data_IF_174709762922
#
_entry.id   IF_174709762922
#
_cell.length_a   1.000
_cell.length_b   1.000
_cell.length_c   1.000
_cell.angle_alpha   90.00
_cell.angle_beta   90.00
_cell.angle_gamma   90.00
#
_symmetry.space_group_name_H-M   'P 1'
#
loop_
_entity.id
_entity.type
_entity.pdbx_description
1 polymer ?
#
# COMPACT_ATOMS: atom_id res chain seq x y z
N UNK A 1 -33.28 -30.26 -40.53
CA UNK A 1 -32.30 -30.45 -39.10
C UNK A 1 -32.24 -29.27 -38.48
N UNK A 2 -32.74 -28.92 -37.18
CA UNK A 2 -33.00 -27.84 -36.70
C UNK A 2 -32.36 -27.95 -35.75
N UNK A 3 -31.22 -26.75 -35.91
CA UNK A 3 -29.97 -26.79 -34.84
C UNK A 3 -30.80 -25.84 -33.54
N UNK A 4 -30.67 -26.60 -32.31
CA UNK A 4 -31.11 -25.60 -31.15
C UNK A 4 -29.97 -24.97 -30.84
N UNK A 5 -29.97 -23.54 -30.86
CA UNK A 5 -29.30 -22.82 -30.32
C UNK A 5 -29.95 -22.62 -29.03
N UNK A 6 -28.94 -23.21 -27.81
CA UNK A 6 -28.97 -22.75 -26.61
C UNK A 6 -28.11 -21.63 -26.14
N UNK A 7 -29.32 -20.63 -25.98
CA UNK A 7 -28.77 -19.69 -25.44
C UNK A 7 -28.07 -20.19 -23.78
N UNK A 8 -26.79 -19.61 -23.54
CA UNK A 8 -26.45 -20.64 -22.11
C UNK A 8 -27.03 -18.44 -21.53
N UNK A 9 -27.73 -18.07 -20.71
CA UNK A 9 -27.85 -17.05 -19.73
C UNK A 9 -26.55 -17.51 -18.70
N UNK A 10 -25.47 -16.59 -18.78
CA UNK A 10 -24.71 -16.30 -17.97
C UNK A 10 -25.22 -14.91 -17.05
N UNK A 11 -25.49 -15.39 -15.40
CA UNK A 11 -26.59 -14.80 -14.69
C UNK A 11 -25.34 -13.63 -14.49
N UNK A 12 -26.33 -12.14 -14.81
CA UNK A 12 -25.60 -10.92 -14.32
C UNK A 12 -24.91 -10.35 -13.11
N UNK A 13 -25.14 -11.47 -11.87
CA UNK A 13 -25.34 -11.33 -10.55
C UNK A 13 -23.48 -11.59 -10.44
N UNK A 14 -23.00 -12.09 -11.17
CA UNK A 14 -21.40 -12.37 -11.07
C UNK A 14 -20.61 -11.30 -11.19
N UNK A 15 -21.14 -10.32 -11.83
CA UNK A 15 -20.21 -8.89 -12.45
C UNK A 15 -19.86 -8.24 -11.03
N UNK A 16 -20.77 -8.14 -9.90
CA UNK A 16 -20.95 -6.86 -9.14
C UNK A 16 -20.60 -7.40 -8.37
N UNK A 17 -19.28 -8.45 -7.60
CA UNK A 17 -18.81 -8.97 -6.58
C UNK A 17 -17.05 -8.35 -6.72
N UNK A 18 -16.41 -7.76 -7.97
CA UNK A 18 -15.16 -7.62 -7.98
C UNK A 18 -14.82 -6.44 -7.60
N UNK A 19 -15.58 -5.13 -8.24
CA UNK A 19 -15.01 -3.57 -8.46
C UNK A 19 -15.07 -3.21 -7.11
N UNK A 20 -14.65 -3.55 -5.72
CA UNK A 20 -14.64 -2.73 -4.40
C UNK A 20 -13.42 -2.31 -4.11
N UNK A 21 -12.16 -2.69 -4.44
CA UNK A 21 -10.85 -2.57 -3.95
C UNK A 21 -10.01 -2.54 -5.04
N UNK A 22 -10.09 -1.81 -6.51
CA UNK A 22 -9.13 -1.86 -7.47
C UNK A 22 -8.89 -0.71 -7.78
N UNK A 23 -8.81 0.55 -6.48
CA UNK A 23 -8.55 2.00 -6.54
C UNK A 23 -7.48 2.38 -6.94
N UNK A 24 -7.15 3.10 -8.23
CA UNK A 24 -6.14 3.54 -8.37
C UNK A 24 -4.99 4.14 -8.01
N UNK A 25 -3.77 4.11 -8.12
CA UNK A 25 -2.39 4.76 -7.09
C UNK A 25 -2.56 6.00 -6.69
N UNK A 26 -2.88 6.21 -8.18
CA UNK A 26 -2.64 7.90 -8.18
C UNK A 26 -4.27 8.66 -7.45
N UNK A 27 -5.16 7.71 -7.39
CA UNK A 27 -6.73 8.92 -6.54
C UNK A 27 -6.21 8.02 -5.26
N UNK A 28 -6.10 6.69 -4.98
CA UNK A 28 -5.46 6.61 -3.76
C UNK A 28 -4.25 7.69 -3.03
N UNK A 29 -3.58 8.22 -3.42
CA UNK A 29 -2.50 9.33 -2.89
C UNK A 29 -3.59 10.83 -3.00
N UNK A 30 -4.10 11.06 -4.50
CA UNK A 30 -5.21 12.05 -4.15
C UNK A 30 -5.84 12.07 -2.66
N UNK A 31 -6.55 11.06 -2.07
CA UNK A 31 -7.45 11.08 -1.31
C UNK A 31 -7.04 11.22 -0.35
N UNK A 32 -5.76 10.42 0.07
CA UNK A 32 -4.81 10.85 1.78
C UNK A 32 -3.38 11.38 1.55
N UNK A 33 -3.52 12.31 0.97
CA UNK A 33 -2.61 13.19 1.35
C UNK A 33 -3.22 14.42 2.24
N UNK A 34 -1.73 14.95 2.72
CA UNK A 34 -2.01 15.47 4.10
C UNK A 34 -3.47 14.99 4.95
N UNK A 35 -3.45 13.75 5.15
CA UNK A 35 -4.40 12.81 6.33
C UNK A 35 -3.47 13.17 7.17
N UNK A 36 -3.83 14.07 8.72
CA UNK A 36 -2.90 14.00 10.21
C UNK A 36 -1.98 12.36 10.56
N UNK A 37 -1.50 12.59 10.78
CA UNK A 37 -0.78 11.14 11.42
C UNK A 37 -0.80 11.28 13.02
N UNK A 38 -1.28 10.27 13.46
CA UNK A 38 -1.73 9.63 14.40
C UNK A 38 -1.42 8.09 14.87
N UNK A 39 -0.29 8.17 16.03
CA UNK A 39 0.10 6.58 16.57
C UNK A 39 -1.06 5.41 16.91
N UNK A 40 -0.87 4.72 16.23
CA UNK A 40 -1.99 3.63 16.90
C UNK A 40 -3.35 3.99 15.56
N UNK A 41 -3.41 5.27 14.59
CA UNK A 41 -4.24 5.37 14.05
C UNK A 41 -4.55 4.76 12.28
N UNK A 42 -6.16 4.46 12.60
CA UNK A 42 -6.21 3.57 11.00
C UNK A 42 -7.09 4.33 10.26
N UNK A 43 -7.53 5.80 10.45
CA UNK A 43 -8.86 6.06 9.45
C UNK A 43 -7.89 7.91 9.17
N UNK A 44 -8.98 8.19 8.68
CA UNK A 44 -8.88 10.14 8.09
C UNK A 44 -8.56 10.57 9.32
N UNK A 45 -9.22 10.60 10.20
CA UNK A 45 -8.84 11.40 11.44
C UNK A 45 -7.79 11.20 12.17
N UNK A 46 -6.90 10.32 11.61
CA UNK A 46 -5.01 10.31 12.09
C UNK A 46 -4.93 8.69 11.70
N UNK A 47 -3.78 8.71 10.89
CA UNK A 47 -3.07 7.49 10.46
C UNK A 47 -1.78 7.33 10.77
N UNK A 48 -1.23 5.88 11.40
CA UNK A 48 0.18 5.54 11.15
C UNK A 48 0.72 5.07 9.74
N UNK A 49 2.07 5.11 9.98
CA UNK A 49 2.49 4.36 8.84
C UNK A 49 1.96 3.13 8.37
N UNK A 50 2.45 2.38 9.15
CA UNK A 50 2.07 0.81 9.02
C UNK A 50 0.69 0.26 9.02
N UNK A 51 -0.51 1.32 9.32
CA UNK A 51 -1.80 1.27 9.32
C UNK A 51 -1.79 1.52 7.71
N UNK A 52 -0.81 2.97 7.14
CA UNK A 52 -1.38 3.62 6.03
C UNK A 52 -1.04 3.02 4.90
N UNK A 53 0.08 2.03 4.92
CA UNK A 53 0.13 1.01 3.96
C UNK A 53 -0.40 -0.36 4.04
N UNK A 54 -1.23 -0.36 5.26
CA UNK A 54 -1.87 -1.54 4.85
C UNK A 54 -3.43 -1.09 4.39
N UNK A 55 -3.93 0.35 4.24
CA UNK A 55 -4.91 0.70 3.97
C UNK A 55 -4.69 0.71 2.41
N UNK A 56 -3.42 1.37 1.85
CA UNK A 56 -2.36 1.12 0.46
C UNK A 56 -2.60 -0.01 -0.18
N UNK A 57 -2.62 -1.22 0.29
CA UNK A 57 -2.32 -2.81 0.18
C UNK A 57 -4.03 -3.40 -0.67
N UNK A 58 -4.98 -3.05 0.82
CA UNK A 58 -6.10 -3.39 0.79
C UNK A 58 -7.06 -2.48 -0.43
N UNK A 59 -6.71 -1.11 -0.33
CA UNK A 59 -7.88 -0.60 -1.56
C UNK A 59 -7.20 -0.22 -2.85
N UNK A 60 -6.03 -0.30 -2.93
CA UNK A 60 -5.54 -0.65 -4.63
C UNK A 60 -5.10 -1.89 -4.68
N UNK A 61 -4.35 -3.17 -4.05
CA UNK A 61 -4.14 -4.28 -4.56
C UNK A 61 -4.99 -5.35 -3.95
N UNK A 62 -6.16 -5.42 -3.16
CA UNK A 62 -6.93 -6.32 -2.56
C UNK A 62 -6.11 -7.10 -1.95
N UNK A 63 -5.36 -6.54 -0.99
CA UNK A 63 -4.46 -7.44 -0.37
C UNK A 63 -4.28 -7.03 1.13
N UNK A 64 -4.61 -8.38 2.04
CA UNK A 64 -4.66 -7.49 3.69
C UNK A 64 -3.72 -7.81 3.81
N UNK A 65 -2.58 -7.26 4.26
CA UNK A 65 -0.90 -6.91 4.83
C UNK A 65 -1.23 -7.00 6.74
N UNK A 66 -0.13 -7.66 7.31
CA UNK A 66 -0.25 -7.52 8.51
C UNK A 66 -0.32 -5.77 8.98
N UNK A 67 -0.68 -5.69 10.29
CA UNK A 67 -0.83 -4.25 11.18
C UNK A 67 0.57 -3.65 11.01
N UNK A 68 1.49 -4.69 11.51
CA UNK A 68 3.04 -3.66 12.38
C UNK A 68 3.75 -3.59 11.45
N UNK A 69 4.57 -2.41 11.17
CA UNK A 69 5.61 -2.98 10.47
C UNK A 69 6.76 -4.25 10.52
N UNK A 70 7.56 -4.57 11.46
CA UNK A 70 7.76 -5.96 12.03
C UNK A 70 7.34 -7.05 11.73
N UNK A 71 6.03 -7.26 11.41
CA UNK A 71 5.12 -8.36 11.17
C UNK A 71 4.59 -8.46 9.07
N UNK A 72 5.01 -6.87 8.66
CA UNK A 72 4.93 -6.44 7.39
C UNK A 72 5.96 -6.90 6.68
N UNK A 73 7.14 -6.96 7.66
CA UNK A 73 8.78 -7.12 7.07
C UNK A 73 9.09 -8.71 6.93
N UNK A 74 8.33 -9.33 7.92
CA UNK A 74 8.64 -10.68 7.90
C UNK A 74 7.53 -11.24 7.22
N UNK A 75 6.15 -11.37 6.44
CA UNK A 75 5.30 -11.66 5.52
C UNK A 75 5.46 -11.40 4.48
N UNK A 76 6.23 -10.07 3.66
CA UNK A 76 5.91 -9.94 2.08
C UNK A 76 7.04 -10.26 2.01
N UNK A 77 7.29 -10.75 0.37
CA UNK A 77 7.96 -10.85 -0.73
C UNK A 77 9.15 -9.83 -0.35
N UNK A 78 10.45 -10.93 -0.48
CA UNK A 78 12.35 -9.66 -0.52
C UNK A 78 11.97 -9.09 -2.11
N UNK A 79 12.46 -8.47 -2.13
CA UNK A 79 12.98 -7.51 -3.58
C UNK A 79 14.30 -7.43 -2.58
N UNK A 80 15.08 -7.83 -3.57
CA UNK A 80 16.94 -7.94 -3.51
C UNK A 80 17.59 -6.75 -4.02
N UNK A 81 17.15 -5.99 -4.85
CA UNK A 81 17.79 -5.03 -5.24
C UNK A 81 17.14 -3.10 -5.20
N UNK A 82 17.66 -2.63 -4.77
CA UNK A 82 16.76 -1.17 -5.33
C UNK A 82 16.83 -0.48 -6.49
N UNK A 83 17.07 -1.15 -7.62
CA UNK A 83 17.13 -0.58 -9.10
C UNK A 83 15.88 -1.48 -9.47
N UNK A 84 15.51 -2.79 -8.73
CA UNK A 84 14.05 -3.54 -9.00
C UNK A 84 12.94 -3.02 -8.40
N UNK A 85 12.91 -1.50 -7.87
CA UNK A 85 11.92 -1.60 -6.78
C UNK A 85 10.76 -0.77 -8.17
N UNK A 86 9.47 -1.58 -7.62
CA UNK A 86 8.24 -0.33 -8.41
C UNK A 86 7.15 -0.09 -7.74
N UNK A 87 6.43 1.01 -8.00
CA UNK A 87 5.54 1.77 -7.91
C UNK A 87 4.52 0.63 -6.96
N UNK A 88 4.35 1.00 -5.83
CA UNK A 88 3.09 0.09 -4.82
C UNK A 88 4.01 -0.74 -3.90
N UNK A 89 6.01 -0.86 -3.72
CA UNK A 89 6.73 -1.57 -3.35
C UNK A 89 6.69 -0.77 -2.27
N UNK A 90 6.63 -1.56 -0.75
CA UNK A 90 7.38 -0.99 0.93
C UNK A 90 8.51 -0.87 0.71
N UNK A 91 9.10 -0.02 1.33
CA UNK A 91 10.68 0.63 1.75
C UNK A 91 10.40 0.91 3.30
N UNK A 92 11.17 0.44 3.97
CA UNK A 92 11.02 0.20 5.45
C UNK A 92 12.59 0.58 5.77
N UNK A 93 12.91 1.49 6.72
CA UNK A 93 13.60 2.37 7.52
C UNK A 93 13.99 2.20 8.84
N UNK A 94 14.98 2.33 9.37
CA UNK A 94 15.47 1.80 10.83
C UNK A 94 14.43 3.70 10.88
N UNK A 95 13.89 3.83 12.34
CA UNK A 95 13.55 4.55 12.82
C UNK A 95 13.66 4.51 14.41
N UNK A 96 14.72 5.35 15.17
CA UNK A 96 14.52 5.54 16.69
C UNK A 96 13.32 6.26 17.32
N UNK A 97 12.17 7.05 16.49
CA UNK A 97 11.39 7.96 17.15
C UNK A 97 9.82 6.68 16.62
N UNK A 98 10.19 5.34 16.48
CA UNK A 98 8.92 4.52 16.10
C UNK A 98 8.71 3.54 17.10
N UNK A 99 7.72 3.03 17.71
CA UNK A 99 8.04 2.15 18.64
C UNK A 99 8.15 1.02 18.33
N UNK A 100 8.35 0.11 17.00
CA UNK A 100 8.49 -0.69 16.37
C UNK A 100 9.98 -0.73 16.15
N UNK A 101 11.03 0.75 16.22
CA UNK A 101 12.26 0.86 15.83
C UNK A 101 12.64 1.10 13.97
N UNK A 102 11.28 1.12 13.65
CA UNK A 102 11.19 0.53 12.32
C UNK A 102 10.10 2.10 11.70
N UNK A 103 10.11 2.58 10.33
CA UNK A 103 9.12 3.36 9.62
C UNK A 103 9.02 2.81 8.08
N UNK A 104 7.75 2.84 7.75
CA UNK A 104 7.48 2.11 6.26
C UNK A 104 6.84 3.27 5.50
N UNK A 105 6.98 2.98 4.12
CA UNK A 105 6.45 4.06 3.04
C UNK A 105 6.15 2.81 2.03
N UNK A 106 5.36 3.34 0.58
CA UNK A 106 5.17 3.15 0.00
C UNK A 106 6.04 3.78 -1.57
N UNK A 107 6.93 2.88 -2.46
CA UNK A 107 7.75 3.64 -3.02
C UNK A 107 6.50 4.53 -4.46
N UNK A 108 7.12 5.07 -4.84
CA UNK A 108 5.92 5.57 -6.08
C UNK A 108 7.30 5.20 -7.67
N UNK A 109 7.30 6.47 -8.07
CA UNK A 109 8.45 6.70 -9.11
C UNK A 109 9.41 7.91 -8.96
N UNK A 110 10.41 8.11 -9.46
CA UNK A 110 11.37 8.42 -9.49
C UNK A 110 11.93 9.59 -8.08
N UNK A 111 12.77 8.34 -7.44
CA UNK A 111 13.04 8.10 -6.73
C UNK A 111 12.26 8.90 -5.10
N UNK A 112 10.68 8.70 -5.67
CA UNK A 112 9.90 9.13 -4.56
C UNK A 112 9.26 8.36 -3.15
N UNK A 113 8.41 8.34 -2.45
CA UNK A 113 7.58 7.39 -1.32
C UNK A 113 6.42 8.01 -1.10
N UNK A 114 5.79 7.81 -0.68
CA UNK A 114 4.29 8.02 0.02
C UNK A 114 4.46 7.51 1.61
N UNK A 115 3.95 8.14 2.09
CA UNK A 115 3.92 7.38 4.08
C UNK A 115 3.54 8.46 4.75
N UNK A 116 3.00 7.79 6.11
CA UNK A 116 2.50 8.85 6.75
C UNK A 116 3.89 9.42 7.69
N UNK A 117 4.30 10.93 7.89
CA UNK A 117 5.61 10.93 8.02
C UNK A 117 5.59 11.30 9.67
N UNK A 118 5.06 11.80 9.82
CA UNK A 118 4.86 12.38 11.46
C UNK A 118 3.87 13.19 11.58
N UNK A 119 3.88 13.74 13.40
CA UNK A 119 2.83 14.38 13.38
C UNK A 119 2.96 16.00 12.87
N UNK A 120 3.91 16.39 12.62
CA UNK A 120 3.50 17.77 11.87
C UNK A 120 3.32 17.37 10.73
N UNK A 121 3.83 16.57 9.83
CA UNK A 121 3.99 17.04 7.79
C UNK A 121 2.35 15.99 7.69
N UNK A 122 1.59 14.94 8.58
CA UNK A 122 0.98 14.07 8.22
C UNK A 122 1.45 12.86 6.61
N UNK A 123 0.57 12.87 5.69
CA UNK A 123 0.73 11.99 5.01
C UNK A 123 1.03 12.58 3.94
N UNK A 124 2.34 12.50 3.47
CA UNK A 124 3.01 13.02 2.25
C UNK A 124 4.11 12.53 1.20
N UNK A 125 4.14 12.91 0.55
CA UNK A 125 5.33 12.46 -0.80
C UNK A 125 6.46 13.20 -0.27
N UNK A 126 7.63 12.32 -0.19
CA UNK A 126 8.85 12.91 0.16
C UNK A 126 9.99 12.46 -0.99
N UNK A 127 11.07 13.11 -0.96
CA UNK A 127 11.93 12.03 -1.32
C UNK A 127 12.94 11.26 -0.84
N UNK A 128 12.77 10.71 -1.92
CA UNK A 128 13.99 9.00 -1.19
C UNK A 128 15.66 8.78 -1.50
N UNK A 129 16.32 9.02 -0.07
CA UNK A 129 17.61 9.02 -0.11
C UNK A 129 17.66 7.03 -0.06
N UNK A 130 18.02 6.50 -1.10
CA UNK A 130 18.39 5.02 -1.35
C UNK A 130 19.27 4.55 -0.40
N UNK A 131 19.88 5.39 0.24
CA UNK A 131 21.24 4.75 1.21
C UNK A 131 20.32 4.83 2.61
N UNK A 132 19.28 5.27 3.11
CA UNK A 132 19.15 5.01 4.22
C UNK A 132 17.55 3.71 4.33
N UNK A 133 17.23 3.24 3.42
CA UNK A 133 16.73 1.97 2.88
C UNK A 133 17.25 0.94 3.69
N UNK A 134 16.23 0.53 4.80
CA UNK A 134 16.51 -0.78 5.55
C UNK A 134 16.55 -2.10 4.56
N UNK A 135 14.85 -2.09 4.30
CA UNK A 135 14.92 -3.36 3.47
C UNK A 135 13.61 -2.60 2.73
N UNK A 136 13.57 -3.63 1.61
CA UNK A 136 12.18 -3.73 0.29
C UNK A 136 10.95 -5.13 0.39
N UNK A 137 10.01 -4.57 0.30
CA UNK A 137 9.42 -5.72 0.40
C UNK A 137 7.87 -5.72 -0.87
N UNK A 138 7.29 -6.65 -1.06
CA UNK A 138 6.72 -6.50 -2.46
C UNK A 138 5.84 -7.12 -2.25
N UNK A 139 3.99 -6.09 -2.32
CA UNK A 139 2.84 -6.90 -1.82
C UNK A 139 2.16 -8.33 -2.87
N UNK A 140 2.37 -7.47 -4.13
CA UNK A 140 2.11 -8.94 -5.37
C UNK A 140 3.85 -9.12 -6.00
N UNK A 141 3.44 -10.67 -6.28
CA UNK A 141 4.45 -11.18 -7.00
C UNK A 141 4.35 -11.10 -8.34
#
# INVERSE_FOLDING_TARGET
MIRKIVFILIPLTFIFSQTLCQLPLNDFIADWLYTPYKLGGTNKSGIDCSAFVQRMALDVFCVNIPRTTVTQMKSLSVVKSKDSMKAGDLIFFKSKSSPTGYHVGCYLWNDQFFHAAGRKAGVIISDLDKKSIYVIRRILN
#
